data_IF_902637443201
#
_entry.id   IF_902637443201
#
_cell.length_a   1.000
_cell.length_b   1.000
_cell.length_c   1.000
_cell.angle_alpha   90.00
_cell.angle_beta   90.00
_cell.angle_gamma   90.00
#
_symmetry.space_group_name_H-M   'P 1'
#
loop_
_entity.id
_entity.type
_entity.pdbx_description
1 polymer ?
#
# COMPACT_ATOMS: atom_id res chain seq x y z
N UNK A 1 -13.51 -7.82 -5.87
CA UNK A 1 -13.89 -8.14 -4.75
C UNK A 1 -12.42 -7.84 -3.91
N UNK A 2 -11.86 -7.11 -2.52
CA UNK A 2 -10.75 -7.85 -2.56
C UNK A 2 -10.47 -9.00 -1.95
N UNK A 3 -9.13 -9.29 -1.83
CA UNK A 3 -8.79 -10.44 -1.22
C UNK A 3 -8.85 -10.97 0.35
N UNK A 4 -9.41 -12.27 0.44
CA UNK A 4 -9.25 -12.50 1.98
C UNK A 4 -8.44 -12.33 3.18
N UNK A 5 -7.08 -12.31 2.50
CA UNK A 5 -6.02 -11.29 3.22
C UNK A 5 -5.49 -10.67 2.43
N UNK A 6 -4.75 -9.68 2.48
CA UNK A 6 -4.04 -8.41 2.01
C UNK A 6 -2.62 -7.78 2.58
N UNK A 7 -1.71 -7.43 2.19
CA UNK A 7 -0.78 -6.63 2.90
C UNK A 7 -0.44 -5.97 1.95
N UNK A 8 0.20 -4.27 2.67
CA UNK A 8 0.75 -3.77 2.07
C UNK A 8 2.13 -3.53 1.93
N UNK A 9 2.68 -3.18 0.51
CA UNK A 9 4.04 -3.24 0.91
C UNK A 9 4.87 -1.93 -0.16
N UNK A 10 5.34 -1.21 0.62
CA UNK A 10 6.39 0.16 -0.25
C UNK A 10 7.28 -0.26 -0.59
N UNK A 11 8.10 -0.22 -1.57
CA UNK A 11 9.80 -0.25 -2.06
C UNK A 11 10.25 1.24 -2.09
N UNK A 12 10.86 1.85 -1.96
CA UNK A 12 11.43 2.82 -1.76
C UNK A 12 12.49 2.99 -3.39
N UNK A 13 12.28 3.44 -4.03
CA UNK A 13 13.23 4.22 -5.44
C UNK A 13 13.40 5.48 -5.44
N UNK A 14 13.29 6.26 -4.25
CA UNK A 14 13.31 7.81 -4.26
C UNK A 14 14.63 7.57 -4.03
N UNK A 15 15.54 7.20 -4.10
CA UNK A 15 17.65 7.51 -3.95
C UNK A 15 17.48 7.54 -2.45
N UNK A 16 16.84 7.99 -1.63
CA UNK A 16 17.11 8.92 -0.38
C UNK A 16 16.32 7.89 0.31
N UNK A 17 16.29 8.06 1.75
CA UNK A 17 15.96 7.49 2.80
C UNK A 17 14.59 8.12 3.10
N UNK A 18 13.33 7.47 3.30
CA UNK A 18 12.19 8.06 2.96
C UNK A 18 11.22 7.75 4.29
N UNK A 19 10.64 8.53 5.01
CA UNK A 19 9.57 8.21 5.93
C UNK A 19 8.30 7.98 5.46
N UNK A 20 8.06 6.87 5.47
CA UNK A 20 6.54 6.66 5.30
C UNK A 20 5.20 6.14 6.15
N UNK A 21 4.29 6.44 5.97
CA UNK A 21 3.19 6.29 6.78
C UNK A 21 1.81 5.82 5.99
N UNK A 22 1.21 4.68 5.90
CA UNK A 22 0.38 4.15 5.45
C UNK A 22 -0.90 4.22 6.15
N UNK A 23 -2.36 4.66 5.98
CA UNK A 23 -3.38 4.46 6.65
C UNK A 23 -3.90 4.10 5.39
N UNK A 24 -4.97 3.03 5.62
CA UNK A 24 -6.16 2.06 4.67
C UNK A 24 -7.53 2.10 5.29
N UNK A 25 -8.24 2.60 4.43
CA UNK A 25 -9.96 2.54 5.33
C UNK A 25 -10.40 1.98 3.86
N UNK A 26 -10.95 0.22 3.99
CA UNK A 26 -11.72 -0.48 3.24
C UNK A 26 -13.09 0.11 3.32
N UNK A 27 -14.40 -0.38 2.08
CA UNK A 27 -15.38 -0.29 2.01
C UNK A 27 -16.04 -1.52 1.40
N UNK A 28 -17.31 -1.78 2.03
CA UNK A 28 -18.43 -2.68 1.41
C UNK A 28 -19.47 -1.84 1.21
N UNK A 29 -20.21 -2.89 0.17
CA UNK A 29 -21.88 -2.44 0.10
C UNK A 29 -22.70 -2.98 0.83
N UNK A 30 -23.52 -2.70 1.34
CA UNK A 30 -24.41 -3.25 2.13
C UNK A 30 -25.73 -2.73 1.70
N UNK A 31 -26.95 -3.30 2.13
CA UNK A 31 -28.52 -2.76 1.96
C UNK A 31 -28.45 -1.16 1.85
N UNK A 32 -28.04 -0.60 2.42
CA UNK A 32 -28.21 0.64 3.08
C UNK A 32 -26.92 1.57 2.36
N UNK A 33 -26.19 0.88 1.80
CA UNK A 33 -25.10 1.86 0.29
C UNK A 33 -23.69 1.35 1.15
N UNK A 34 -22.69 2.54 0.45
CA UNK A 34 -21.41 2.15 1.17
C UNK A 34 -20.73 2.68 2.89
N UNK A 35 -20.33 1.00 3.41
CA UNK A 35 -20.09 1.40 4.26
C UNK A 35 -18.70 1.31 4.81
N UNK A 36 -18.07 2.45 5.29
CA UNK A 36 -16.85 2.21 5.34
C UNK A 36 -16.45 1.71 6.38
N UNK A 37 -15.59 0.52 6.36
CA UNK A 37 -14.90 0.13 7.75
C UNK A 37 -13.59 1.04 8.64
N UNK A 38 -13.27 0.54 10.11
CA UNK A 38 -12.32 1.40 10.74
C UNK A 38 -11.17 1.84 9.87
N UNK A 39 -10.35 2.87 10.06
CA UNK A 39 -9.21 3.43 9.29
C UNK A 39 -8.13 2.20 10.20
N UNK A 40 -7.47 2.01 9.46
CA UNK A 40 -6.35 1.47 10.16
C UNK A 40 -4.92 1.92 9.84
N UNK A 41 -3.96 1.62 10.26
CA UNK A 41 -2.38 2.30 10.12
C UNK A 41 -1.79 0.92 10.09
N UNK A 42 -1.93 0.31 8.62
CA UNK A 42 -0.94 -0.68 8.40
C UNK A 42 0.69 -0.36 8.14
N UNK A 43 1.43 0.38 8.08
CA UNK A 43 2.61 0.94 8.54
C UNK A 43 2.63 2.38 9.17
N UNK A 44 2.97 2.23 10.21
CA UNK A 44 2.89 3.40 11.31
C UNK A 44 4.62 4.42 11.35
N UNK A 45 4.68 5.12 10.41
CA UNK A 45 5.45 6.32 10.62
C UNK A 45 6.85 5.52 10.19
N UNK A 46 7.30 4.84 9.48
CA UNK A 46 8.42 4.09 9.17
C UNK A 46 9.57 4.52 8.06
N UNK A 47 10.76 4.71 8.13
CA UNK A 47 11.78 5.02 7.34
C UNK A 47 11.86 3.81 6.97
N UNK A 48 11.74 4.07 5.27
CA UNK A 48 12.31 3.08 4.51
C UNK A 48 13.49 3.45 3.48
N UNK A 49 14.72 2.50 3.69
CA UNK A 49 15.86 2.80 3.29
C UNK A 49 15.85 2.62 1.43
N UNK A 50 17.16 3.60 1.23
CA UNK A 50 16.67 3.65 -0.13
C UNK A 50 17.20 2.38 -0.79
N UNK A 51 16.20 1.88 -2.17
CA UNK A 51 15.75 0.72 -2.99
C UNK A 51 15.70 -0.73 -2.07
N UNK A 52 15.22 -0.20 -0.81
CA UNK A 52 14.23 -1.03 0.10
C UNK A 52 12.92 -1.14 0.50
N UNK A 53 12.34 -2.22 0.68
CA UNK A 53 11.03 -2.32 1.03
C UNK A 53 10.66 -2.59 2.24
N UNK A 54 9.32 -2.37 2.99
CA UNK A 54 8.72 -2.47 4.12
C UNK A 54 7.23 -3.66 4.08
N UNK A 55 6.96 -3.91 4.54
CA UNK A 55 5.89 -4.51 4.25
C UNK A 55 4.43 -4.62 5.35
N UNK A 56 3.25 -4.15 5.40
CA UNK A 56 2.58 -4.58 6.86
C UNK A 56 2.33 -5.35 7.53
N UNK A 57 1.76 -5.52 8.41
CA UNK A 57 1.05 -6.93 8.63
C UNK A 57 -0.11 -7.31 8.16
N UNK A 58 -0.71 -8.45 7.62
CA UNK A 58 -1.48 -8.91 7.17
C UNK A 58 -3.00 -8.78 7.46
N UNK A 59 -4.01 -7.85 6.53
CA UNK A 59 -4.86 -7.25 6.63
C UNK A 59 -5.67 -8.52 6.64
N UNK A 60 -6.87 -8.67 7.28
CA UNK A 60 -8.10 -9.50 7.83
C UNK A 60 -9.33 -9.26 7.20
N UNK A 61 -10.09 -9.78 5.41
CA UNK A 61 -10.80 -9.13 5.23
C UNK A 61 -12.03 -10.46 4.76
N UNK A 62 -11.76 -11.43 5.28
CA UNK A 62 -12.48 -13.20 4.94
C UNK A 62 -13.71 -12.74 5.56
N UNK A 63 -13.93 -12.17 7.38
CA UNK A 63 -15.22 -11.65 7.28
C UNK A 63 -15.88 -10.82 6.35
N UNK A 64 -15.02 -9.55 6.38
CA UNK A 64 -15.75 -8.28 6.27
C UNK A 64 -15.94 -8.22 4.68
N UNK A 65 -15.24 -9.10 3.80
CA UNK A 65 -15.47 -9.33 2.46
C UNK A 65 -15.41 -7.95 1.87
N UNK A 66 -14.53 -6.81 2.19
CA UNK A 66 -14.68 -5.34 1.71
C UNK A 66 -14.32 -5.45 0.21
N UNK A 67 -15.07 -4.80 -1.09
CA UNK A 67 -14.91 -4.63 -2.16
C UNK A 67 -13.86 -3.44 -2.63
N UNK A 68 -13.34 -2.91 -1.92
CA UNK A 68 -12.20 -1.70 -2.46
C UNK A 68 -11.75 -0.78 -0.75
N UNK A 69 -10.87 -0.11 -1.46
CA UNK A 69 -10.58 1.41 0.15
C UNK A 69 -10.09 2.26 -0.83
N UNK A 70 -9.62 3.19 0.55
CA UNK A 70 -9.16 4.18 0.59
C UNK A 70 -7.91 3.99 1.02
N UNK A 71 -6.76 4.27 0.66
CA UNK A 71 -5.02 4.04 0.74
C UNK A 71 -4.70 5.58 0.63
N UNK A 72 -4.42 5.84 2.25
CA UNK A 72 -3.70 6.99 2.04
C UNK A 72 -2.53 7.49 2.16
N UNK A 73 -1.43 7.48 1.51
CA UNK A 73 0.48 7.19 1.56
C UNK A 73 0.67 8.88 1.81
N UNK A 74 1.59 8.75 3.20
CA UNK A 74 2.63 9.83 3.62
C UNK A 74 3.73 9.85 3.61
N UNK A 75 4.66 10.69 2.61
CA UNK A 75 6.19 10.43 2.61
C UNK A 75 6.72 11.34 2.70
N UNK A 76 7.95 11.41 3.78
CA UNK A 76 8.77 12.44 3.76
C UNK A 76 10.23 11.79 3.53
N UNK A 77 10.92 12.41 2.19
CA UNK A 77 12.04 11.92 1.79
C UNK A 77 13.11 13.31 2.80
N UNK A 78 14.53 12.23 3.40
CA UNK A 78 15.13 12.24 4.00
C UNK A 78 16.39 13.83 3.47
N UNK A 79 16.28 13.61 2.49
CA UNK A 79 16.94 14.24 1.48
C UNK A 79 16.72 15.22 -0.04
N UNK A 80 16.44 15.62 -0.90
CA UNK A 80 15.96 15.84 -1.95
C UNK A 80 15.98 14.93 -2.92
N UNK A 81 15.28 14.06 -3.50
CA UNK A 81 15.11 13.29 -4.60
C UNK A 81 15.91 13.38 -5.82
N UNK A 82 17.15 12.67 -6.69
CA UNK A 82 17.68 13.44 -7.29
C UNK A 82 16.78 12.58 -8.77
N UNK A 83 16.04 13.52 -9.64
CA UNK A 83 15.53 12.68 -10.76
C UNK A 83 14.32 12.50 -10.43
N UNK A 84 13.45 11.25 -11.34
CA UNK A 84 12.33 10.77 -11.46
C UNK A 84 11.95 9.67 -9.85
N UNK A 85 12.49 10.50 -9.38
CA UNK A 85 12.26 9.28 -8.36
C UNK A 85 10.77 9.29 -7.81
N UNK A 86 10.50 7.64 -7.27
CA UNK A 86 9.65 7.12 -6.48
C UNK A 86 9.37 6.07 -5.37
N UNK A 87 8.19 6.50 -4.45
CA UNK A 87 7.59 5.35 -4.12
C UNK A 87 7.15 4.42 -5.15
N UNK A 88 6.86 3.02 -4.68
CA UNK A 88 5.76 2.43 -4.91
C UNK A 88 5.18 1.74 -3.87
N UNK A 89 4.02 1.36 -4.20
CA UNK A 89 3.11 0.56 -2.89
C UNK A 89 2.55 -0.13 -3.26
N UNK A 90 2.16 -1.41 -3.01
CA UNK A 90 1.78 -2.27 -3.55
C UNK A 90 0.91 -3.10 -2.52
N UNK A 91 -0.56 -3.13 -3.04
CA UNK A 91 -1.32 -4.28 -2.81
C UNK A 91 -1.78 -5.76 -2.94
N UNK A 92 -1.22 -6.40 -2.07
CA UNK A 92 -0.77 -8.29 -2.07
C UNK A 92 -1.83 -8.85 -1.87
N UNK A 93 -2.55 -9.52 -2.48
CA UNK A 93 -3.72 -10.57 -1.84
C UNK A 93 -3.23 -11.83 -2.15
N UNK A 94 -3.73 -12.65 -1.51
CA UNK A 94 -4.17 -14.01 -1.25
C UNK A 94 -5.26 -14.19 -0.92
N UNK A 95 -6.13 -15.74 -1.61
CA UNK A 95 -7.63 -15.58 -1.56
C UNK A 95 -7.35 -17.24 -0.45
N UNK A 96 -6.26 -17.79 -0.47
CA UNK A 96 -5.86 -19.31 -0.12
C UNK A 96 -5.41 -19.17 1.34
N UNK A 97 -4.61 -17.86 1.98
CA UNK A 97 -4.45 -17.93 3.13
C UNK A 97 -2.66 -18.31 2.82
N UNK A 98 -1.94 -19.08 1.55
CA UNK A 98 -0.68 -19.48 1.70
C UNK A 98 0.00 -18.60 1.06
N UNK A 99 1.05 -17.83 1.08
CA UNK A 99 1.92 -16.65 0.19
C UNK A 99 1.16 -15.56 -0.26
N UNK A 100 1.84 -14.59 0.62
CA UNK A 100 2.29 -13.33 -0.09
C UNK A 100 3.85 -13.82 -0.89
N UNK A 101 3.73 -13.59 -1.68
CA UNK A 101 5.00 -13.75 -2.24
C UNK A 101 5.65 -12.93 -2.18
N UNK A 102 7.25 -13.19 -1.91
CA UNK A 102 8.09 -11.92 -2.03
C UNK A 102 8.55 -11.73 -3.60
N UNK A 103 7.49 -11.27 -4.18
CA UNK A 103 7.37 -10.79 -5.61
C UNK A 103 8.77 -9.47 -5.91
N UNK A 104 9.49 -9.65 -5.66
CA UNK A 104 10.52 -8.47 -6.50
C UNK A 104 11.06 -9.61 -7.73
N UNK A 105 10.95 -10.70 -7.38
CA UNK A 105 11.58 -11.74 -8.86
C UNK A 105 10.60 -12.20 -10.02
N UNK A 106 9.34 -12.30 -9.74
CA UNK A 106 8.27 -12.35 -10.57
C UNK A 106 7.22 -11.38 -10.57
N UNK A 107 7.15 -10.39 -11.59
CA UNK A 107 5.94 -10.42 -11.66
C UNK A 107 4.75 -11.16 -12.67
N UNK A 108 5.13 -12.39 -11.82
CA UNK A 108 4.42 -13.20 -12.34
C UNK A 108 3.20 -14.35 -11.69
N UNK A 109 1.84 -13.94 -11.49
CA UNK A 109 1.07 -15.28 -11.45
C UNK A 109 1.15 -15.34 -9.59
N UNK A 110 0.74 -14.45 -9.29
CA UNK A 110 -0.22 -14.44 -8.01
C UNK A 110 -1.37 -13.22 -7.90
N UNK A 111 -2.63 -13.12 -7.96
CA UNK A 111 -3.75 -12.65 -8.33
C UNK A 111 -3.68 -11.19 -7.98
N UNK A 112 -3.70 -10.86 -9.14
CA UNK A 112 -3.88 -8.37 -8.77
C UNK A 112 -3.24 -7.98 -8.21
N UNK A 113 -1.94 -7.67 -7.84
CA UNK A 113 -1.29 -6.78 -7.31
C UNK A 113 -1.37 -5.01 -8.58
N UNK A 114 -1.98 -4.42 -7.03
CA UNK A 114 -2.74 -2.71 -7.82
C UNK A 114 -1.05 -2.17 -7.31
N UNK A 115 -0.24 -1.61 -8.21
CA UNK A 115 0.19 -0.81 -8.13
C UNK A 115 -0.08 0.78 -8.22
N UNK A 116 0.60 1.60 -7.10
CA UNK A 116 0.38 2.88 -7.02
C UNK A 116 1.76 3.70 -6.83
N UNK A 117 1.80 4.25 -7.81
CA UNK A 117 2.71 5.62 -7.64
C UNK A 117 3.27 6.76 -7.36
N UNK A 118 4.43 7.21 -6.11
CA UNK A 118 4.32 8.51 -5.73
C UNK A 118 5.11 9.27 -6.02
N UNK A 119 5.11 10.19 -7.06
CA UNK A 119 6.29 10.63 -7.30
C UNK A 119 6.53 11.91 -6.25
N UNK A 120 8.18 11.73 -5.71
CA UNK A 120 8.52 12.79 -4.61
C UNK A 120 9.66 13.94 -5.64
N UNK A 121 9.03 14.91 -5.11
CA UNK A 121 9.62 16.45 -5.87
C UNK A 121 10.48 17.13 -4.69
N UNK A 122 11.47 16.95 -4.25
CA UNK A 122 12.22 18.31 -3.12
C UNK A 122 12.34 16.93 -2.06
N UNK A 123 12.45 18.29 -0.93
CA UNK A 123 12.57 17.69 0.38
C UNK A 123 11.39 17.61 0.94
N UNK A 124 9.75 18.21 0.92
CA UNK A 124 9.11 18.02 1.65
C UNK A 124 8.05 17.19 1.76
N UNK A 125 6.68 16.64 3.25
CA UNK A 125 6.33 16.13 3.23
C UNK A 125 5.17 16.07 1.54
N UNK A 126 4.79 14.60 1.11
CA UNK A 126 4.00 14.32 0.37
C UNK A 126 3.20 13.82 0.72
N UNK A 127 1.57 14.14 0.28
CA UNK A 127 0.10 13.37 0.80
C UNK A 127 -0.21 12.92 -0.76
N UNK A 128 -0.83 11.20 -0.94
CA UNK A 128 -1.99 11.07 -1.85
C UNK A 128 -2.63 10.08 -1.34
N UNK A 129 -3.50 10.26 -1.82
CA UNK A 129 -4.90 9.05 -1.22
C UNK A 129 -4.57 8.57 -2.84
N UNK A 130 -5.09 6.80 -2.90
CA UNK A 130 -5.43 6.37 -3.93
C UNK A 130 -6.43 5.21 -3.45
N UNK A 131 -7.38 4.96 -4.52
CA UNK A 131 -9.05 4.34 -4.46
C UNK A 131 -8.52 3.01 -5.16
N UNK A 132 -8.74 2.31 -4.53
CA UNK A 132 -8.21 1.09 -4.75
C UNK A 132 -9.84 0.08 -5.29
N UNK A 133 -10.10 -0.11 -6.25
CA UNK A 133 -11.11 -0.90 -6.65
C UNK A 133 -10.66 -2.18 -7.15
N UNK A 134 -12.04 -2.92 -7.25
CA UNK A 134 -11.81 -4.97 -7.28
C UNK A 134 -11.72 -4.85 -8.95
#
# INVERSE_FOLDING_TARGET
MLPNQYKIRVYNDAGVDTTVQVDWRPYHLDANGINYATLVTPIASQTVASATQVLSTAIDNSAAKNLGGHLLVTATPSAAPSGNQRLLVYLLGSNDGVAFEDQYAALGEGYGSTVFELDLTGTGTVHRLFEVLP
#
